data_IF_862764767115
#
_entry.id   IF_862764767115
#
_cell.length_a   1.000
_cell.length_b   1.000
_cell.length_c   1.000
_cell.angle_alpha   90.00
_cell.angle_beta   90.00
_cell.angle_gamma   90.00
#
_symmetry.space_group_name_H-M   'P 1'
#
loop_
_entity.id
_entity.type
_entity.pdbx_description
1 polymer ?
#
# COMPACT_ATOMS: atom_id res chain seq x y z
N UNK A 1 11.65 31.83 -34.93
CA UNK A 1 10.92 31.75 -34.47
C UNK A 1 9.70 30.67 -34.16
N UNK A 2 9.67 30.05 -33.18
CA UNK A 2 8.30 28.93 -33.58
C UNK A 2 7.35 29.74 -33.80
N UNK A 3 6.19 29.10 -34.67
CA UNK A 3 4.62 30.15 -35.34
C UNK A 3 3.65 29.90 -33.94
N UNK A 4 2.50 30.39 -33.97
CA UNK A 4 1.77 30.80 -32.69
C UNK A 4 1.37 29.65 -32.52
N UNK A 5 1.11 28.92 -33.62
CA UNK A 5 -0.13 27.41 -33.65
C UNK A 5 0.68 26.51 -32.90
N UNK A 6 2.24 26.15 -33.28
CA UNK A 6 2.74 25.25 -32.89
C UNK A 6 3.30 25.58 -31.11
N UNK A 7 3.33 26.97 -29.98
CA UNK A 7 3.09 27.21 -29.02
C UNK A 7 2.09 26.69 -28.33
N UNK A 8 0.85 27.18 -28.54
CA UNK A 8 -0.61 26.45 -28.53
C UNK A 8 -0.67 25.07 -28.65
N UNK A 9 -0.37 24.40 -30.00
CA UNK A 9 -0.12 22.73 -29.49
C UNK A 9 0.41 22.35 -28.52
N UNK A 10 1.66 22.56 -28.34
CA UNK A 10 2.30 22.14 -27.24
C UNK A 10 1.54 22.60 -25.80
N UNK A 11 0.88 23.94 -25.49
CA UNK A 11 0.32 24.14 -24.45
C UNK A 11 -1.08 23.27 -24.19
N UNK A 12 -1.69 22.86 -25.07
CA UNK A 12 -2.71 22.24 -25.37
C UNK A 12 -2.39 20.44 -24.65
N UNK A 13 -1.32 20.09 -25.35
CA UNK A 13 -0.51 18.75 -25.25
C UNK A 13 -0.50 18.63 -23.49
N UNK A 14 0.52 19.41 -23.22
CA UNK A 14 0.59 19.89 -21.70
C UNK A 14 -0.13 19.71 -20.64
N UNK A 15 -1.61 21.12 -21.16
CA UNK A 15 -2.51 20.41 -20.13
C UNK A 15 -3.85 19.09 -20.20
N UNK A 16 -3.44 18.42 -21.81
CA UNK A 16 -4.16 17.11 -21.41
C UNK A 16 -3.29 15.93 -21.11
N UNK A 17 -2.47 16.04 -20.92
CA UNK A 17 -1.26 15.08 -20.10
C UNK A 17 -1.46 15.48 -18.49
N UNK A 18 -1.43 16.91 -17.88
CA UNK A 18 -1.75 16.93 -17.11
C UNK A 18 -3.33 16.25 -16.64
N UNK A 19 -4.45 16.38 -17.09
CA UNK A 19 -5.21 15.86 -16.73
C UNK A 19 -5.76 14.65 -16.74
N UNK A 20 -4.80 13.85 -17.68
CA UNK A 20 -4.43 12.21 -17.76
C UNK A 20 -4.08 12.09 -16.91
N UNK A 21 -3.12 12.54 -16.49
CA UNK A 21 -1.99 12.56 -15.13
C UNK A 21 -2.96 11.96 -14.16
N UNK A 22 -3.96 13.52 -13.78
CA UNK A 22 -4.96 12.89 -12.37
C UNK A 22 -5.57 12.38 -12.38
N UNK A 23 -6.17 11.76 -13.93
CA UNK A 23 -7.22 10.98 -14.21
C UNK A 23 -6.50 9.41 -13.68
N UNK A 24 -5.37 9.06 -14.12
CA UNK A 24 -4.27 7.90 -14.08
C UNK A 24 -4.23 7.76 -12.19
N UNK A 25 -4.05 8.94 -11.67
CA UNK A 25 -3.52 8.71 -10.77
C UNK A 25 -4.51 8.43 -9.64
N UNK A 26 -5.66 8.46 -9.93
CA UNK A 26 -6.94 8.30 -9.04
C UNK A 26 -7.17 6.50 -8.74
N UNK A 27 -6.73 6.07 -9.79
CA UNK A 27 -6.71 4.57 -9.86
C UNK A 27 -5.79 3.63 -9.72
N UNK A 28 -4.44 4.54 -9.06
CA UNK A 28 -3.37 4.24 -8.36
C UNK A 28 -3.55 3.16 -7.43
N UNK A 29 -3.02 2.44 -6.64
CA UNK A 29 -2.83 1.64 -5.06
C UNK A 29 -2.14 3.01 -4.36
N UNK A 30 -1.09 3.33 -4.82
CA UNK A 30 -0.20 4.80 -3.75
C UNK A 30 -1.03 5.88 -3.80
N UNK A 31 -2.28 6.16 -3.70
CA UNK A 31 -3.22 7.56 -3.72
C UNK A 31 -2.74 7.88 -2.35
N UNK A 32 -2.46 6.95 -1.20
CA UNK A 32 -2.13 7.52 -0.27
C UNK A 32 -0.81 8.58 0.20
N UNK A 33 -0.02 8.60 -0.86
CA UNK A 33 0.99 9.66 -1.33
C UNK A 33 0.19 11.27 -1.67
N UNK A 34 -1.06 11.32 -2.39
CA UNK A 34 -1.84 12.69 -2.77
C UNK A 34 -2.13 13.46 -1.52
N UNK A 35 -2.03 14.22 -2.00
CA UNK A 35 -2.03 15.92 -1.10
C UNK A 35 -3.74 15.88 -0.31
N UNK A 36 -4.57 15.45 -0.87
CA UNK A 36 -6.34 15.11 -0.05
C UNK A 36 -6.29 14.01 0.78
N UNK A 37 -7.10 14.54 1.85
CA UNK A 37 -7.16 13.60 2.85
C UNK A 37 -7.46 11.78 2.55
N UNK A 38 -7.23 10.81 3.08
CA UNK A 38 -7.61 9.38 2.92
C UNK A 38 -8.69 9.58 4.03
N UNK A 39 -9.98 9.36 3.52
CA UNK A 39 -10.93 8.92 4.82
C UNK A 39 -11.11 7.57 4.68
N UNK A 40 -9.98 6.76 4.75
CA UNK A 40 -10.11 5.38 5.10
C UNK A 40 -9.72 4.86 6.36
N UNK A 41 -10.53 4.05 7.01
CA UNK A 41 -9.86 3.74 8.23
C UNK A 41 -9.90 2.21 8.22
N UNK A 42 -8.18 1.72 8.33
CA UNK A 42 -8.34 0.30 8.29
C UNK A 42 -7.69 -0.50 9.91
N UNK A 43 -8.62 -1.50 10.26
CA UNK A 43 -8.26 -1.97 11.21
C UNK A 43 -7.17 -3.40 10.53
N UNK A 44 -5.81 -3.89 11.45
CA UNK A 44 -5.17 -4.24 11.11
C UNK A 44 -4.85 -5.55 11.91
N UNK A 45 -4.44 -6.62 11.54
CA UNK A 45 -3.78 -7.74 12.49
C UNK A 45 -2.42 -8.24 11.75
N UNK A 46 -1.20 -8.50 12.42
CA UNK A 46 -0.10 -8.81 11.52
C UNK A 46 0.39 -10.03 12.09
N UNK A 47 0.72 -11.18 11.85
CA UNK A 47 1.31 -12.59 12.66
C UNK A 47 2.18 -12.84 11.55
N UNK A 48 3.69 -13.18 11.67
CA UNK A 48 4.96 -13.33 11.44
C UNK A 48 5.57 -14.72 12.01
N UNK A 49 5.99 -15.23 11.04
CA UNK A 49 6.64 -16.67 11.72
C UNK A 49 7.92 -16.25 10.24
N UNK A 50 8.99 -16.69 11.49
CA UNK A 50 10.47 -16.92 10.44
C UNK A 50 11.08 -17.82 10.86
N UNK A 51 11.72 -18.92 10.12
CA UNK A 51 12.37 -20.21 10.41
C UNK A 51 11.35 -21.07 10.99
N UNK A 52 10.27 -21.03 10.73
CA UNK A 52 8.77 -22.08 11.65
C UNK A 52 8.48 -21.17 12.81
N UNK A 53 9.60 -20.24 13.50
CA UNK A 53 9.11 -19.97 14.25
C UNK A 53 8.18 -18.75 14.51
N UNK A 54 7.09 -18.63 15.36
CA UNK A 54 5.94 -17.50 15.59
C UNK A 54 7.11 -16.65 16.12
N UNK A 55 6.81 -15.21 15.84
CA UNK A 55 7.19 -13.59 16.21
C UNK A 55 6.08 -13.67 17.29
N UNK A 56 6.43 -13.01 18.43
CA UNK A 56 5.98 -12.67 19.35
C UNK A 56 5.90 -10.92 18.67
N UNK A 57 4.53 -10.15 19.90
CA UNK A 57 4.41 -9.08 19.82
C UNK A 57 5.22 -7.86 19.48
N UNK A 58 6.22 -8.07 20.15
CA UNK A 58 7.97 -7.46 20.24
C UNK A 58 8.38 -7.62 19.10
N UNK A 59 8.87 -8.52 18.75
CA UNK A 59 9.66 -9.11 17.54
C UNK A 59 9.08 -8.68 16.26
N UNK A 60 7.93 -8.76 16.11
CA UNK A 60 7.06 -8.12 14.92
C UNK A 60 7.46 -6.71 15.12
N UNK A 61 6.65 -5.40 16.08
CA UNK A 61 7.30 -4.10 16.19
C UNK A 61 8.86 -3.65 15.51
N UNK A 62 9.70 -4.90 16.62
CA UNK A 62 11.46 -4.67 15.94
C UNK A 62 12.03 -4.94 14.68
N UNK A 63 11.12 -6.16 13.80
CA UNK A 63 11.30 -6.13 12.83
C UNK A 63 10.80 -4.97 11.94
N UNK A 64 9.32 -4.69 11.96
CA UNK A 64 8.44 -4.16 11.22
C UNK A 64 8.46 -2.54 11.62
N UNK A 65 8.67 -1.68 12.62
CA UNK A 65 7.89 -1.01 13.01
C UNK A 65 6.86 -0.61 13.23
N UNK A 66 5.78 -1.99 13.20
CA UNK A 66 4.59 -1.93 13.24
C UNK A 66 4.21 -2.55 14.33
N UNK A 67 2.84 -2.33 15.18
CA UNK A 67 2.59 -2.88 16.36
C UNK A 67 1.92 -4.19 15.67
N UNK A 68 1.68 -4.91 16.05
CA UNK A 68 0.73 -6.52 15.62
C UNK A 68 -0.30 -6.22 15.47
N UNK A 69 -1.09 -5.55 16.39
CA UNK A 69 -2.54 -4.98 16.17
C UNK A 69 -2.40 -3.14 15.57
N UNK A 70 -3.44 -3.07 14.95
CA UNK A 70 -3.60 -1.40 14.87
C UNK A 70 -4.07 -1.04 14.01
N UNK A 71 -4.48 0.39 13.63
CA UNK A 71 -5.45 1.27 12.81
C UNK A 71 -4.40 1.69 12.29
N UNK A 72 -4.55 1.77 10.60
CA UNK A 72 -4.19 2.50 10.18
C UNK A 72 -5.07 3.50 8.92
N UNK A 73 -4.48 4.96 9.31
CA UNK A 73 -5.59 6.10 8.39
C UNK A 73 -5.19 6.35 7.40
N UNK A 74 -4.66 5.47 6.41
CA UNK A 74 -3.75 5.67 4.92
C UNK A 74 -4.40 4.12 4.46
N UNK A 75 -3.94 4.33 3.42
CA UNK A 75 -4.65 2.72 2.47
C UNK A 75 -3.75 2.03 3.36
N UNK A 76 -4.07 0.78 3.24
CA UNK A 76 -3.44 -1.08 3.76
C UNK A 76 -2.19 -1.25 2.91
N UNK A 77 -2.23 -0.28 1.32
CA UNK A 77 -0.80 -1.13 1.01
C UNK A 77 0.28 -0.48 1.44
N UNK A 78 0.18 0.84 2.50
CA UNK A 78 1.18 1.24 2.91
C UNK A 78 1.46 0.18 3.98
N UNK A 79 1.07 -0.46 4.64
CA UNK A 79 1.54 -1.48 5.77
C UNK A 79 1.76 -2.72 4.76
N UNK A 80 1.11 -3.06 4.24
CA UNK A 80 1.54 -4.20 2.67
C UNK A 80 3.37 -4.03 2.18
N UNK A 81 3.26 -2.00 2.07
CA UNK A 81 4.36 -2.48 1.40
C UNK A 81 5.91 -2.06 2.41
N UNK A 82 5.64 -1.64 3.86
CA UNK A 82 6.69 -1.80 4.52
C UNK A 82 6.97 -3.34 5.15
N UNK A 83 6.03 -4.50 4.79
CA UNK A 83 6.18 -5.71 5.20
C UNK A 83 7.00 -6.00 4.26
N UNK A 84 6.36 -5.98 2.80
CA UNK A 84 7.10 -6.60 1.69
C UNK A 84 8.53 -6.12 1.58
N UNK A 85 8.80 -4.84 1.59
CA UNK A 85 10.04 -4.37 1.99
C UNK A 85 11.15 -5.06 2.76
N UNK A 86 10.52 -5.35 3.72
CA UNK A 86 11.06 -5.53 4.77
C UNK A 86 11.86 -7.16 4.51
N UNK A 87 10.63 -7.73 4.15
CA UNK A 87 11.03 -9.47 3.61
C UNK A 87 11.80 -9.48 2.64
N UNK A 88 11.54 -8.68 1.51
CA UNK A 88 12.62 -8.45 0.59
C UNK A 88 14.26 -8.09 0.35
N UNK A 89 14.07 -7.91 1.59
CA UNK A 89 15.92 -6.80 2.14
C UNK A 89 16.38 -8.37 3.18
N UNK A 90 15.33 -9.31 4.07
CA UNK A 90 15.68 -9.98 5.07
C UNK A 90 16.36 -11.28 4.53
N UNK A 91 15.53 -11.45 3.16
CA UNK A 91 16.00 -13.08 2.88
C UNK A 91 16.05 -14.49 3.61
N UNK A 92 15.43 -14.32 4.44
CA UNK A 92 15.22 -15.63 5.13
C UNK A 92 13.65 -15.85 4.72
N UNK A 93 13.43 -17.11 5.11
CA UNK A 93 12.37 -17.92 5.08
C UNK A 93 11.44 -17.44 5.83
N UNK A 94 10.51 -16.57 5.25
CA UNK A 94 9.52 -15.89 6.60
C UNK A 94 7.86 -16.48 5.70
N UNK A 95 6.57 -16.06 6.86
CA UNK A 95 5.54 -16.05 6.24
C UNK A 95 4.74 -14.70 7.20
N UNK A 96 4.25 -14.15 6.68
CA UNK A 96 3.41 -13.31 6.89
C UNK A 96 2.33 -13.05 6.50
N UNK A 97 1.09 -12.92 7.61
CA UNK A 97 -0.45 -12.58 7.27
C UNK A 97 -0.57 -11.68 7.94
N UNK A 98 -1.31 -10.85 7.27
CA UNK A 98 -1.96 -9.53 7.18
C UNK A 98 -3.56 -9.37 6.77
N UNK A 99 -3.90 -9.62 8.21
CA UNK A 99 -5.30 -9.63 8.32
C UNK A 99 -6.23 -7.67 8.53
N UNK A 100 -7.13 -7.54 7.77
CA UNK A 100 -7.39 -6.14 7.34
C UNK A 100 -8.98 -6.07 7.02
N UNK A 101 -9.47 -5.02 8.20
CA UNK A 101 -10.63 -4.58 7.11
C UNK A 101 -10.58 -2.65 7.30
N UNK A 102 -11.34 -2.60 6.12
CA UNK A 102 -11.71 -1.26 5.90
C UNK A 102 -12.88 -0.26 6.00
N UNK A 103 -13.11 0.32 6.64
CA UNK A 103 -14.56 1.19 7.53
C UNK A 103 -15.49 0.06 7.77
N UNK A 104 -15.04 -0.97 8.56
CA UNK A 104 -15.83 -1.72 8.76
C UNK A 104 -16.62 -3.02 7.82
N UNK A 105 -15.73 -2.90 6.31
CA UNK A 105 -15.88 -3.75 4.83
C UNK A 105 -15.77 -5.27 5.58
N UNK A 106 -15.59 -6.32 4.53
CA UNK A 106 -15.65 -7.32 4.56
C UNK A 106 -13.96 -7.53 5.03
N UNK A 107 -13.49 -8.48 5.67
CA UNK A 107 -11.91 -9.07 6.02
C UNK A 107 -11.45 -9.41 4.71
N UNK A 108 -10.09 -9.08 4.64
CA UNK A 108 -9.35 -9.39 3.66
C UNK A 108 -8.25 -10.04 4.26
N UNK A 109 -7.46 -10.48 3.48
CA UNK A 109 -5.66 -11.46 3.97
C UNK A 109 -5.14 -11.27 3.08
N UNK A 110 -4.04 -10.70 3.13
CA UNK A 110 -2.32 -9.97 1.93
C UNK A 110 -1.71 -11.48 2.87
N UNK A 111 -0.86 -12.31 2.38
CA UNK A 111 0.09 -12.96 2.16
C UNK A 111 1.16 -13.03 2.12
N UNK A 112 2.36 -13.43 2.56
CA UNK A 112 3.79 -13.52 2.24
C UNK A 112 4.42 -14.54 1.84
N UNK A 113 5.05 -15.60 0.92
CA UNK A 113 5.61 -15.00 0.38
C UNK A 113 4.94 -14.92 -1.29
N UNK A 114 3.35 -15.66 -1.01
CA UNK A 114 2.72 -15.39 -2.38
C UNK A 114 2.28 -14.41 -3.11
N UNK A 115 2.38 -13.40 -1.71
CA UNK A 115 1.85 -11.42 -2.27
C UNK A 115 0.31 -11.36 -2.96
N UNK A 116 -0.68 -11.92 -2.60
CA UNK A 116 -1.97 -11.93 -2.75
C UNK A 116 -2.65 -11.81 -1.64
N UNK A 117 -3.91 -10.80 -2.20
CA UNK A 117 -5.25 -10.72 -1.29
C UNK A 117 -6.06 -11.57 -1.57
N UNK A 118 -7.12 -12.16 -0.90
CA UNK A 118 -8.07 -13.00 -0.65
C UNK A 118 -8.73 -12.20 0.58
N UNK A 119 -10.11 -12.02 -0.14
CA UNK A 119 -11.31 -12.05 1.17
C UNK A 119 -11.63 -13.10 1.70
N UNK A 120 -12.08 -13.15 3.15
CA UNK A 120 -12.43 -13.97 4.01
C UNK A 120 -14.27 -13.69 4.15
N UNK A 121 -14.61 -14.34 3.14
CA UNK A 121 -16.21 -14.26 3.39
C UNK A 121 -16.72 -14.90 5.03
#
# INVERSE_FOLDING_TARGET
MPTDHLKRGIAILLILGQIAGIVVARFLPERYFSWAPYEEVTLYEIKASVDFKNLSPHEILERYGLTPVGRQDRSIHNVISILRWREKQDGQESQVILTYSTNGGPQHVWQWPEDKITSSD
#
